data_IF_791183994413
#
_entry.id   IF_791183994413
#
_cell.length_a   1.000
_cell.length_b   1.000
_cell.length_c   1.000
_cell.angle_alpha   90.00
_cell.angle_beta   90.00
_cell.angle_gamma   90.00
#
_symmetry.space_group_name_H-M   'P 1'
#
loop_
_entity.id
_entity.type
_entity.pdbx_description
1 polymer ?
#
# COMPACT_ATOMS: atom_id res chain seq x y z
N UNK A 1 14.88 20.11 15.95
CA UNK A 1 14.43 19.02 15.69
C UNK A 1 13.40 17.97 16.01
N UNK A 2 12.98 18.26 17.30
CA UNK A 2 11.93 17.50 17.81
C UNK A 2 10.25 17.90 16.53
N UNK A 3 10.20 19.08 15.88
CA UNK A 3 9.35 18.98 15.32
C UNK A 3 9.43 18.37 14.04
N UNK A 4 10.53 18.43 13.58
CA UNK A 4 10.60 17.91 12.22
C UNK A 4 10.07 16.00 12.18
N UNK A 5 10.77 15.16 12.82
CA UNK A 5 9.92 14.08 13.68
C UNK A 5 8.57 13.78 13.88
N UNK A 6 8.05 14.92 14.70
CA UNK A 6 6.96 14.77 14.94
C UNK A 6 6.12 15.23 13.78
N UNK A 7 6.43 15.62 12.72
CA UNK A 7 6.18 15.97 11.53
C UNK A 7 5.67 14.32 10.38
N UNK A 8 6.83 13.96 10.79
CA UNK A 8 6.96 12.55 9.54
C UNK A 8 6.04 11.78 10.30
N UNK A 9 6.25 11.19 11.84
CA UNK A 9 4.98 10.19 12.20
C UNK A 9 3.66 11.00 11.98
N UNK A 10 3.27 12.01 12.49
CA UNK A 10 2.22 12.49 11.97
C UNK A 10 1.44 12.51 10.05
N UNK A 11 2.31 12.26 9.26
CA UNK A 11 2.13 12.15 8.12
C UNK A 11 2.23 10.74 8.00
N UNK A 12 2.38 9.48 8.64
CA UNK A 12 2.61 8.23 8.59
C UNK A 12 1.36 7.86 9.23
N UNK A 13 0.45 8.87 9.57
CA UNK A 13 -1.07 8.57 9.90
C UNK A 13 -2.09 8.78 8.64
N UNK A 14 -1.84 9.21 8.11
CA UNK A 14 -2.42 8.93 7.16
C UNK A 14 -2.96 7.84 6.06
N UNK A 15 -2.00 6.66 5.94
CA UNK A 15 -2.04 5.75 5.34
C UNK A 15 -2.53 4.60 6.46
N UNK A 16 -1.40 4.53 7.32
CA UNK A 16 -2.28 3.69 8.74
C UNK A 16 -3.84 3.68 8.80
N UNK A 17 -4.45 4.77 8.62
CA UNK A 17 -6.06 5.15 8.82
C UNK A 17 -6.69 4.14 7.55
N UNK A 18 -5.80 3.61 7.00
CA UNK A 18 -6.85 2.79 5.49
C UNK A 18 -6.68 1.30 5.83
N UNK A 19 -5.94 0.67 7.00
CA UNK A 19 -5.73 -0.66 6.96
C UNK A 19 -6.82 -1.66 8.23
N UNK A 20 -7.67 -0.45 8.60
CA UNK A 20 -8.75 -0.96 9.44
C UNK A 20 -9.76 -1.31 7.85
N UNK A 21 -10.15 -0.18 7.33
CA UNK A 21 -11.05 -0.31 5.90
C UNK A 21 -10.67 -2.14 5.28
N UNK A 22 -9.39 -2.09 5.11
CA UNK A 22 -8.64 -3.38 4.04
C UNK A 22 -8.92 -4.19 5.15
N UNK A 23 -9.00 -4.44 6.10
CA UNK A 23 -9.36 -5.64 7.39
C UNK A 23 -10.45 -5.68 6.96
N UNK A 24 -11.81 -4.91 6.92
CA UNK A 24 -12.83 -4.88 7.40
C UNK A 24 -12.88 -5.99 5.69
N UNK A 25 -13.20 -5.21 4.49
CA UNK A 25 -13.37 -5.62 3.32
C UNK A 25 -12.60 -7.08 3.01
N UNK A 26 -11.64 -7.47 3.71
CA UNK A 26 -11.50 -8.95 3.55
C UNK A 26 -12.07 -9.63 4.78
N UNK A 27 -12.24 -9.17 5.98
CA UNK A 27 -13.20 -9.94 6.80
C UNK A 27 -14.65 -10.25 6.33
N UNK A 28 -15.44 -9.42 6.11
CA UNK A 28 -16.60 -9.45 5.21
C UNK A 28 -16.70 -10.28 4.49
N UNK A 29 -15.69 -10.64 3.33
CA UNK A 29 -15.45 -11.33 2.75
C UNK A 29 -15.19 -12.89 2.78
N UNK A 30 -14.43 -12.83 3.79
CA UNK A 30 -14.35 -14.18 4.16
C UNK A 30 -15.47 -14.85 5.15
N UNK A 31 -15.87 -14.03 5.86
CA UNK A 31 -16.90 -14.25 6.29
C UNK A 31 -18.30 -15.20 5.45
N UNK A 32 -18.74 -14.31 4.24
CA UNK A 32 -19.65 -14.84 3.41
C UNK A 32 -19.09 -16.12 2.53
N UNK A 33 -18.03 -16.36 2.55
CA UNK A 33 -17.31 -17.28 1.98
C UNK A 33 -16.07 -17.96 2.39
N UNK A 34 -15.91 -18.73 3.41
CA UNK A 34 -14.76 -19.18 4.12
C UNK A 34 -13.94 -20.27 3.98
N UNK A 35 -14.36 -20.43 2.50
CA UNK A 35 -13.77 -22.16 2.00
C UNK A 35 -13.30 -21.84 0.53
N UNK A 36 -14.28 -21.13 -0.17
CA UNK A 36 -14.54 -20.56 -2.05
C UNK A 36 -13.52 -19.59 -2.53
N UNK A 37 -12.43 -18.95 -1.57
CA UNK A 37 -11.50 -18.00 -2.23
C UNK A 37 -11.99 -17.00 -3.41
N UNK A 38 -13.64 -17.23 -3.34
CA UNK A 38 -14.16 -16.33 -4.52
C UNK A 38 -14.98 -17.24 -5.58
N UNK A 39 -14.68 -18.64 -5.42
CA UNK A 39 -15.22 -19.95 -6.20
C UNK A 39 -16.46 -19.97 -6.48
N UNK A 40 -17.58 -19.68 -5.11
CA UNK A 40 -18.59 -19.70 -5.22
C UNK A 40 -19.55 -18.44 -5.32
N UNK A 41 -18.67 -17.38 -5.20
CA UNK A 41 -19.94 -15.98 -5.41
C UNK A 41 -18.83 -15.18 -6.07
N UNK A 42 -19.32 -14.32 -6.91
CA UNK A 42 -18.35 -13.59 -7.44
C UNK A 42 -18.00 -12.12 -6.17
N UNK A 43 -19.20 -11.74 -5.51
CA UNK A 43 -19.43 -11.01 -4.52
C UNK A 43 -18.41 -10.76 -3.50
N UNK A 44 -18.27 -12.29 -3.37
CA UNK A 44 -16.62 -12.68 -2.23
C UNK A 44 -15.54 -11.94 -2.83
N UNK A 45 -15.20 -12.72 -3.92
CA UNK A 45 -14.25 -12.80 -4.54
C UNK A 45 -13.59 -11.44 -4.58
N UNK A 46 -14.53 -10.12 -4.69
CA UNK A 46 -14.57 -9.38 -5.54
C UNK A 46 -14.03 -8.70 -4.10
N UNK A 47 -14.86 -8.93 -3.45
CA UNK A 47 -14.80 -8.50 -2.07
C UNK A 47 -13.18 -8.26 -1.24
N UNK A 48 -12.77 -9.66 -1.33
CA UNK A 48 -11.55 -9.68 -0.43
C UNK A 48 -10.30 -9.12 -1.81
N UNK A 49 -10.62 -9.46 -2.94
CA UNK A 49 -9.78 -8.57 -4.27
C UNK A 49 -9.41 -7.06 -3.78
N UNK A 50 -10.55 -6.65 -3.64
CA UNK A 50 -10.48 -5.38 -2.65
C UNK A 50 -9.55 -5.14 -1.73
N UNK A 51 -9.84 -5.36 -0.52
CA UNK A 51 -9.06 -5.55 0.65
C UNK A 51 -7.57 -5.83 0.16
N UNK A 52 -7.19 -7.20 -0.48
CA UNK A 52 -6.29 -6.76 -1.04
C UNK A 52 -5.28 -6.41 -1.65
N UNK A 53 -5.55 -5.15 -2.23
CA UNK A 53 -5.19 -4.42 -3.44
C UNK A 53 -5.02 -3.41 -2.51
N UNK A 54 -6.08 -2.59 -1.83
CA UNK A 54 -5.19 -1.63 -0.64
C UNK A 54 -4.19 -2.14 -0.29
N UNK A 55 -3.88 -3.32 0.19
CA UNK A 55 -2.56 -3.72 1.06
C UNK A 55 -1.36 -4.17 -0.02
N UNK A 56 -1.76 -4.50 -1.22
CA UNK A 56 -0.35 -4.93 -2.53
C UNK A 56 -0.44 -3.47 -2.48
N UNK A 57 -0.98 -2.06 -2.67
CA UNK A 57 -0.18 -0.86 -2.76
C UNK A 57 -0.15 -0.13 -1.74
N UNK A 58 0.29 -0.51 -0.39
CA UNK A 58 0.61 -0.13 0.68
C UNK A 58 1.84 0.84 0.19
N UNK A 59 2.95 0.50 -0.46
CA UNK A 59 4.03 1.59 -0.70
C UNK A 59 3.43 2.64 -1.44
N UNK A 60 2.66 2.83 -2.28
CA UNK A 60 2.12 3.90 -2.93
C UNK A 60 1.67 4.85 -2.32
N UNK A 61 0.30 4.32 -1.75
CA UNK A 61 0.05 5.16 -0.21
C UNK A 61 0.95 5.79 1.21
N UNK A 62 1.60 4.69 1.07
CA UNK A 62 2.93 5.56 2.21
C UNK A 62 3.68 6.68 1.54
N UNK A 63 4.16 6.58 0.09
CA UNK A 63 4.90 7.23 -0.65
C UNK A 63 4.20 8.83 -1.11
N UNK A 64 2.75 8.54 -1.08
CA UNK A 64 1.67 9.78 -1.68
C UNK A 64 1.92 10.23 -0.34
N UNK A 65 1.23 9.64 1.43
CA UNK A 65 1.07 10.49 2.11
C UNK A 65 2.20 10.95 3.04
N UNK A 66 3.54 10.26 3.30
CA UNK A 66 4.66 10.78 3.46
C UNK A 66 5.38 12.01 2.83
N UNK A 67 5.15 12.13 1.51
CA UNK A 67 5.01 13.59 0.40
C UNK A 67 4.21 14.80 0.90
N UNK A 68 2.62 13.86 1.14
CA UNK A 68 1.95 14.85 1.38
C UNK A 68 2.16 15.65 2.70
N UNK A 69 2.48 15.01 4.00
CA UNK A 69 2.00 15.30 5.20
C UNK A 69 3.31 16.11 5.45
N UNK A 70 4.65 15.40 4.97
CA UNK A 70 5.62 16.29 5.10
C UNK A 70 5.56 18.26 4.27
N UNK A 71 4.82 18.11 3.56
CA UNK A 71 4.60 19.26 2.54
C UNK A 71 4.00 20.50 3.69
N UNK A 72 4.49 21.89 3.43
CA UNK A 72 4.26 22.87 4.47
C UNK A 72 2.97 23.37 4.14
N UNK A 73 2.35 23.35 2.53
CA UNK A 73 1.74 23.89 2.21
C UNK A 73 0.41 22.78 1.23
N UNK A 74 0.51 21.85 1.61
CA UNK A 74 -0.14 20.61 1.09
C UNK A 74 -0.33 20.48 -0.35
N UNK A 75 0.39 20.92 -0.94
CA UNK A 75 0.58 21.22 -2.48
C UNK A 75 0.67 19.88 -2.90
N UNK A 76 -0.52 19.33 -4.08
CA UNK A 76 -0.69 17.94 -4.83
C UNK A 76 0.70 18.01 -5.41
N UNK A 77 1.52 19.00 -6.15
CA UNK A 77 2.79 18.95 -6.16
C UNK A 77 3.61 17.95 -5.65
N UNK A 78 3.83 17.88 -4.63
CA UNK A 78 4.73 17.00 -3.85
C UNK A 78 4.18 16.17 -3.11
N UNK A 79 2.96 15.60 -3.63
CA UNK A 79 2.44 13.96 -3.57
C UNK A 79 2.85 13.74 -4.79
N UNK A 80 2.45 14.29 -5.99
CA UNK A 80 3.20 13.59 -7.02
C UNK A 80 4.43 13.65 -7.37
N UNK A 81 5.72 13.96 -6.57
CA UNK A 81 6.88 14.20 -6.57
C UNK A 81 7.36 12.90 -5.53
N UNK A 82 6.28 12.41 -4.49
CA UNK A 82 6.29 11.49 -3.79
C UNK A 82 5.90 10.13 -4.73
N UNK A 83 5.25 9.95 -5.31
CA UNK A 83 5.01 8.70 -6.39
C UNK A 83 6.02 8.17 -6.95
N UNK A 84 6.52 9.22 -7.62
CA UNK A 84 7.53 9.23 -8.62
C UNK A 84 8.86 9.09 -8.35
N UNK A 85 9.44 9.06 -6.97
CA UNK A 85 10.66 9.28 -6.25
C UNK A 85 10.16 7.33 -5.37
N UNK A 86 8.89 6.67 -5.25
CA UNK A 86 8.45 5.61 -5.31
C UNK A 86 8.28 4.78 -6.30
N UNK A 87 8.42 4.96 -7.81
CA UNK A 87 8.04 4.37 -8.47
C UNK A 87 9.80 4.20 -9.56
N UNK A 88 10.61 5.27 -9.42
CA UNK A 88 11.86 5.12 -9.76
C UNK A 88 12.45 4.25 -9.43
N UNK A 89 13.08 3.77 -8.57
CA UNK A 89 13.85 3.16 -7.53
C UNK A 89 12.73 1.58 -7.50
N UNK A 90 11.76 1.18 -7.92
CA UNK A 90 11.01 0.54 -7.98
C UNK A 90 11.05 -0.36 -9.51
N UNK A 91 11.15 0.51 -10.48
CA UNK A 91 11.50 0.36 -11.55
C UNK A 91 12.84 -0.13 -12.10
N UNK A 92 13.83 0.34 -11.83
CA UNK A 92 15.04 0.06 -11.80
C UNK A 92 15.49 -0.76 -11.22
N UNK A 93 15.28 -1.23 -9.67
CA UNK A 93 15.67 -2.59 -9.43
C UNK A 93 15.14 -3.74 -9.71
N UNK A 94 13.46 -3.47 -10.28
CA UNK A 94 12.73 -4.57 -10.56
C UNK A 94 14.00 -5.64 -11.52
N UNK A 95 14.61 -5.33 -12.69
CA UNK A 95 15.38 -6.38 -13.41
C UNK A 95 15.99 -7.33 -12.45
N UNK A 96 16.70 -6.47 -11.45
CA UNK A 96 17.52 -6.79 -10.38
C UNK A 96 17.16 -8.11 -9.08
N UNK A 97 15.94 -7.32 -8.68
CA UNK A 97 15.35 -8.11 -7.72
C UNK A 97 14.33 -9.17 -7.95
N UNK A 98 14.02 -9.48 -9.29
CA UNK A 98 13.54 -10.86 -10.40
C UNK A 98 14.65 -11.79 -10.45
N UNK A 99 16.08 -10.65 -10.56
CA UNK A 99 17.46 -12.28 -10.19
C UNK A 99 17.56 -12.80 -9.07
N UNK A 100 17.19 -11.58 -7.98
CA UNK A 100 17.30 -12.15 -6.69
C UNK A 100 16.44 -13.19 -6.04
N UNK A 101 14.77 -12.89 -6.69
CA UNK A 101 13.75 -13.53 -6.09
C UNK A 101 13.85 -14.79 -6.71
N UNK A 102 14.48 -14.86 -7.76
CA UNK A 102 14.61 -16.08 -8.64
C UNK A 102 16.01 -17.29 -8.03
N UNK A 103 16.74 -16.46 -7.45
CA UNK A 103 17.65 -17.13 -6.30
C UNK A 103 17.15 -17.50 -5.14
N UNK A 104 16.29 -16.76 -4.62
CA UNK A 104 15.99 -17.64 -3.08
C UNK A 104 14.90 -18.52 -3.47
N UNK A 105 13.95 -18.63 -4.48
CA UNK A 105 12.99 -19.62 -4.63
C UNK A 105 13.80 -21.09 -4.91
N UNK A 106 14.77 -21.01 -5.61
CA UNK A 106 15.97 -21.85 -5.32
C UNK A 106 16.58 -22.82 -4.62
N UNK A 107 16.41 -22.09 -3.44
CA UNK A 107 16.64 -22.52 -1.97
C UNK A 107 15.87 -22.79 -0.95
#
# INVERSE_FOLDING_TARGET
MKEYMQKMGRSLMLPVATLPVAALFTGIGYWIDPTGWGANNVLAAFMIQAGQTILNNLGLLFAVGLAFGMSKDKDGSAALAGVVSFLVPMTLLNPLWRLCKESMSKK
#
